data_IF_981838891167
#
_entry.id   IF_981838891167
#
_cell.length_a   1.000
_cell.length_b   1.000
_cell.length_c   1.000
_cell.angle_alpha   90.00
_cell.angle_beta   90.00
_cell.angle_gamma   90.00
#
_symmetry.space_group_name_H-M   'P 1'
#
loop_
_entity.id
_entity.type
_entity.pdbx_description
1 polymer ?
#
# COMPACT_ATOMS: atom_id res chain seq x y z
N UNK A 1 7.74 -50.05 -11.75
CA UNK A 1 8.68 -49.08 -12.08
C UNK A 1 7.64 -47.91 -12.09
N UNK A 2 7.97 -47.46 -11.03
CA UNK A 2 7.00 -45.70 -10.95
C UNK A 2 7.61 -44.86 -11.58
N UNK A 3 7.69 -44.06 -12.56
CA UNK A 3 8.03 -43.15 -13.59
C UNK A 3 7.65 -42.10 -12.86
N UNK A 4 8.42 -41.30 -11.56
CA UNK A 4 8.43 -40.28 -10.82
C UNK A 4 8.69 -38.84 -12.65
N UNK A 5 7.84 -38.28 -13.53
CA UNK A 5 8.15 -37.64 -14.40
C UNK A 5 8.24 -36.55 -13.31
N UNK A 6 9.44 -36.02 -13.06
CA UNK A 6 9.70 -34.46 -12.64
C UNK A 6 9.35 -33.80 -13.94
N UNK A 7 8.29 -32.36 -13.89
CA UNK A 7 7.81 -31.31 -14.59
C UNK A 7 8.62 -30.41 -14.45
N UNK A 8 9.98 -30.63 -14.95
CA UNK A 8 10.72 -29.48 -14.87
C UNK A 8 10.09 -27.97 -15.27
N UNK A 9 9.78 -27.15 -14.61
CA UNK A 9 8.86 -26.07 -14.55
C UNK A 9 10.21 -25.07 -15.33
N UNK A 10 9.82 -25.11 -16.53
CA UNK A 10 11.17 -23.99 -16.98
C UNK A 10 10.88 -22.56 -16.33
N UNK A 11 11.82 -21.68 -15.61
CA UNK A 11 12.34 -20.62 -15.52
C UNK A 11 11.75 -19.88 -16.23
N UNK A 12 10.41 -19.24 -15.58
CA UNK A 12 9.51 -18.08 -16.73
C UNK A 12 10.19 -17.10 -16.71
N UNK A 13 10.68 -16.38 -17.43
CA UNK A 13 11.30 -15.06 -17.34
C UNK A 13 10.05 -14.49 -17.56
N UNK A 14 10.21 -12.67 -17.01
CA UNK A 14 9.25 -12.32 -17.02
C UNK A 14 8.69 -12.01 -17.80
N UNK A 15 7.41 -12.07 -17.86
CA UNK A 15 6.01 -11.11 -18.52
C UNK A 15 5.42 -9.84 -18.82
N UNK A 16 5.46 -8.91 -19.30
CA UNK A 16 4.45 -7.50 -18.93
C UNK A 16 3.95 -7.30 -19.92
N UNK A 17 2.74 -6.45 -19.50
CA UNK A 17 1.76 -6.00 -20.56
C UNK A 17 1.38 -4.63 -19.86
N UNK A 18 0.46 -3.35 -21.01
CA UNK A 18 -0.09 -2.66 -20.46
C UNK A 18 -1.68 -2.86 -20.41
N UNK A 19 -2.29 -2.49 -18.75
CA UNK A 19 -3.47 -2.49 -18.50
C UNK A 19 -4.55 -1.56 -19.13
N UNK A 20 -3.93 -0.49 -19.51
CA UNK A 20 -4.52 0.32 -20.28
C UNK A 20 -3.41 1.35 -21.36
N UNK A 21 -3.79 1.91 -22.13
CA UNK A 21 -2.59 3.03 -22.91
C UNK A 21 -2.01 3.85 -22.57
N UNK A 22 -1.17 4.36 -22.53
CA UNK A 22 -0.15 5.59 -21.85
C UNK A 22 -1.31 6.95 -22.54
N UNK A 23 -1.27 7.54 -21.73
CA UNK A 23 -2.47 8.90 -21.85
C UNK A 23 -1.92 10.01 -20.88
N UNK A 24 -2.20 11.01 -20.82
CA UNK A 24 -1.80 12.49 -20.39
C UNK A 24 -2.69 12.50 -19.28
N UNK A 25 -3.52 12.04 -18.74
CA UNK A 25 -4.40 11.70 -17.59
C UNK A 25 -3.56 10.70 -16.66
N UNK A 26 -3.80 11.37 -15.32
CA UNK A 26 -3.25 11.00 -14.22
C UNK A 26 -3.78 9.66 -13.94
N UNK A 27 -2.58 8.52 -13.89
CA UNK A 27 -3.02 7.08 -13.70
C UNK A 27 -2.45 6.85 -12.71
N UNK A 28 -2.68 6.43 -11.58
CA UNK A 28 -2.11 5.80 -9.90
C UNK A 28 -2.52 4.77 -9.02
N UNK A 29 -1.12 4.69 -8.21
CA UNK A 29 -1.92 3.65 -7.15
C UNK A 29 -2.86 1.96 -7.51
N UNK A 30 -1.65 1.56 -8.30
CA UNK A 30 -2.83 0.30 -8.51
C UNK A 30 -3.27 -0.69 -7.62
N UNK A 31 -4.12 -1.63 -7.57
CA UNK A 31 -4.13 -2.67 -6.75
C UNK A 31 -4.93 -3.78 -7.79
N UNK A 32 -4.25 -5.16 -7.51
CA UNK A 32 -4.31 -6.17 -8.04
C UNK A 32 -5.01 -7.59 -7.82
N UNK A 33 -6.02 -8.48 -7.93
CA UNK A 33 -6.68 -9.61 -7.46
C UNK A 33 -6.77 -10.67 -8.40
N UNK A 34 -6.73 -12.19 -7.97
CA UNK A 34 -7.27 -12.91 -9.14
C UNK A 34 -8.72 -13.13 -7.82
N UNK A 35 -9.57 -13.24 -8.69
CA UNK A 35 -11.32 -13.60 -8.31
C UNK A 35 -11.27 -14.91 -8.16
N UNK A 36 -12.51 -15.61 -7.81
CA UNK A 36 -12.14 -16.71 -7.30
C UNK A 36 -12.69 -17.80 -9.03
N UNK A 37 -13.30 -17.38 -9.92
CA UNK A 37 -13.01 -18.05 -11.66
C UNK A 37 -11.58 -18.13 -11.79
N UNK A 38 -10.56 -17.23 -11.22
CA UNK A 38 -9.39 -17.15 -12.02
C UNK A 38 -9.07 -15.97 -12.93
N UNK A 39 -10.15 -14.67 -12.88
CA UNK A 39 -9.61 -13.32 -13.76
C UNK A 39 -8.74 -12.54 -12.86
N UNK A 40 -8.32 -12.08 -13.59
CA UNK A 40 -7.58 -10.36 -12.65
C UNK A 40 -7.90 -9.63 -13.22
N UNK A 41 -8.13 -8.59 -11.70
CA UNK A 41 -9.55 -7.68 -11.49
C UNK A 41 -7.70 -6.38 -11.02
N UNK A 42 -8.02 -5.44 -11.87
CA UNK A 42 -7.03 -4.26 -11.71
C UNK A 42 -8.21 -3.09 -11.30
N UNK A 43 -7.33 -2.34 -10.13
CA UNK A 43 -8.14 -0.70 -9.43
C UNK A 43 -7.20 0.36 -9.31
N UNK A 44 -7.51 1.29 -10.09
CA UNK A 44 -6.39 2.79 -9.56
C UNK A 44 -7.63 4.02 -10.13
N UNK A 45 -6.73 4.75 -9.49
CA UNK A 45 -7.68 6.18 -9.71
C UNK A 45 -7.15 7.02 -10.49
N UNK A 46 -7.72 7.54 -11.28
CA UNK A 46 -7.70 8.80 -12.40
C UNK A 46 -8.38 9.96 -12.51
N UNK A 47 -7.94 10.59 -13.64
CA UNK A 47 -8.34 12.04 -13.29
C UNK A 47 -7.58 13.11 -13.98
N UNK A 48 -7.14 13.85 -13.79
CA UNK A 48 -6.42 15.06 -14.38
C UNK A 48 -5.14 15.31 -13.58
N UNK A 49 -5.12 15.21 -12.37
CA UNK A 49 -4.26 15.24 -11.26
C UNK A 49 -4.51 14.89 -9.93
N UNK A 50 -3.03 14.54 -9.36
CA UNK A 50 -3.51 14.07 -7.77
C UNK A 50 -3.77 14.91 -7.06
N UNK A 51 -3.53 16.53 -6.85
CA UNK A 51 -3.85 17.55 -6.03
C UNK A 51 -4.81 18.61 -6.90
N UNK A 52 -5.48 19.03 -5.91
CA UNK A 52 -6.74 20.04 -6.39
C UNK A 52 -7.72 19.66 -7.88
N UNK A 53 -7.71 18.19 -7.99
CA UNK A 53 -8.77 17.60 -8.83
C UNK A 53 -9.86 16.81 -8.75
N UNK A 54 -11.26 17.50 -8.34
CA UNK A 54 -12.44 16.83 -7.84
C UNK A 54 -12.77 16.03 -8.66
N UNK A 55 -12.31 15.32 -9.86
CA UNK A 55 -12.96 14.90 -10.50
C UNK A 55 -12.09 13.04 -10.54
N UNK A 56 -11.21 13.05 -9.57
CA UNK A 56 -10.31 11.63 -9.35
C UNK A 56 -11.74 11.09 -9.19
N UNK A 57 -11.57 9.85 -9.88
CA UNK A 57 -12.50 8.62 -9.94
C UNK A 57 -11.69 7.42 -9.84
N UNK A 58 -12.21 6.06 -9.35
CA UNK A 58 -11.44 4.68 -9.27
C UNK A 58 -12.10 4.02 -10.20
N UNK A 59 -10.89 3.75 -11.17
CA UNK A 59 -11.37 3.31 -11.94
C UNK A 59 -11.31 1.36 -12.55
N UNK A 60 -11.53 0.84 -12.85
CA UNK A 60 -10.66 -0.88 -12.95
C UNK A 60 -10.47 -1.47 -14.33
N UNK A 61 -9.86 -2.50 -14.57
CA UNK A 61 -10.20 -3.06 -16.00
C UNK A 61 -9.94 -4.84 -15.24
N UNK A 62 -10.65 -5.64 -16.65
CA UNK A 62 -10.70 -7.18 -16.14
C UNK A 62 -9.60 -7.76 -17.12
N UNK A 63 -8.61 -8.72 -16.66
CA UNK A 63 -8.34 -9.68 -17.80
C UNK A 63 -8.87 -10.96 -17.55
N UNK A 64 -9.85 -11.82 -18.59
CA UNK A 64 -10.78 -12.68 -18.38
C UNK A 64 -9.27 -13.84 -18.42
N UNK A 65 -9.86 -14.76 -17.43
CA UNK A 65 -8.77 -16.04 -17.56
C UNK A 65 -8.81 -16.84 -18.98
N UNK A 66 -7.43 -16.93 -19.76
CA UNK A 66 -6.93 -16.95 -20.62
C UNK A 66 -6.83 -16.52 -21.82
N UNK A 67 -7.33 -14.98 -21.37
CA UNK A 67 -7.64 -13.75 -22.26
C UNK A 67 -5.91 -12.93 -22.82
N UNK A 68 -6.05 -12.89 -23.94
CA UNK A 68 -4.65 -12.39 -24.22
C UNK A 68 -4.45 -10.65 -23.53
N UNK A 69 -5.68 -9.64 -23.49
CA UNK A 69 -5.91 -8.64 -23.72
C UNK A 69 -6.75 -8.29 -22.12
N UNK A 70 -6.32 -6.98 -21.42
CA UNK A 70 -6.92 -6.29 -20.75
C UNK A 70 -8.79 -6.08 -21.16
N UNK A 71 -9.75 -5.91 -20.20
CA UNK A 71 -10.74 -5.13 -20.85
C UNK A 71 -10.36 -3.92 -21.32
N UNK A 72 -11.31 -2.94 -21.37
CA UNK A 72 -11.70 -1.32 -21.79
C UNK A 72 -11.53 -1.51 -19.96
N UNK A 73 -11.37 -0.15 -19.47
CA UNK A 73 -11.06 0.48 -17.97
C UNK A 73 -12.76 0.90 -18.17
N UNK A 74 -13.60 0.26 -16.47
CA UNK A 74 -14.88 0.56 -16.10
C UNK A 74 -14.78 1.68 -15.15
N UNK A 75 -15.60 2.39 -14.37
CA UNK A 75 -15.89 2.87 -12.80
C UNK A 75 -16.41 1.85 -12.30
N UNK A 76 -15.08 2.02 -11.09
CA UNK A 76 -15.33 0.91 -10.06
C UNK A 76 -15.78 1.82 -9.00
N UNK A 77 -15.55 3.03 -8.31
CA UNK A 77 -16.18 3.95 -7.76
C UNK A 77 -16.01 5.18 -7.71
N UNK A 78 -17.28 6.47 -7.64
CA UNK A 78 -16.99 7.95 -8.09
C UNK A 78 -17.78 8.62 -7.44
N UNK A 79 -17.54 9.51 -6.34
CA UNK A 79 -18.12 10.18 -5.47
C UNK A 79 -18.13 11.45 -6.23
N UNK A 80 -19.12 11.65 -6.52
CA UNK A 80 -19.25 12.94 -7.41
C UNK A 80 -18.97 14.57 -6.73
N UNK A 81 -18.43 15.44 -7.35
CA UNK A 81 -17.59 16.16 -6.88
C UNK A 81 -16.65 16.36 -5.53
N UNK A 82 -16.41 15.05 -5.02
CA UNK A 82 -15.09 14.72 -4.59
C UNK A 82 -13.64 13.61 -5.04
N UNK A 83 -12.53 13.58 -4.81
CA UNK A 83 -11.46 13.25 -5.40
C UNK A 83 -11.49 11.74 -4.91
N UNK A 84 -12.40 10.78 -5.48
CA UNK A 84 -11.61 9.52 -5.30
C UNK A 84 -9.97 8.74 -5.33
N UNK A 85 -9.15 8.36 -4.52
CA UNK A 85 -8.24 7.58 -4.40
C UNK A 85 -7.37 6.53 -3.74
N UNK A 86 -6.31 6.23 -4.04
CA UNK A 86 -6.19 5.25 -3.14
C UNK A 86 -6.50 3.87 -3.58
N UNK A 87 -7.37 3.44 -4.36
CA UNK A 87 -8.07 2.22 -4.38
C UNK A 87 -7.09 1.14 -4.36
N UNK A 88 -7.65 0.15 -3.18
CA UNK A 88 -7.16 -1.48 -2.35
C UNK A 88 -8.23 -2.47 -2.74
N UNK A 89 -7.81 -3.68 -3.41
CA UNK A 89 -9.14 -4.79 -3.88
C UNK A 89 -8.04 -5.78 -2.69
N UNK A 90 -9.20 -6.64 -2.51
CA UNK A 90 -8.88 -7.88 -1.71
C UNK A 90 -10.00 -8.96 -2.18
N UNK A 91 -9.58 -10.22 -2.21
CA UNK A 91 -11.09 -11.27 -2.20
C UNK A 91 -10.58 -12.30 -0.67
N UNK A 92 -11.91 -11.89 0.27
CA UNK A 92 -11.79 -12.86 1.42
C UNK A 92 -11.77 -14.18 1.14
N UNK A 93 -11.56 -14.72 2.26
CA UNK A 93 -11.52 -16.40 2.37
C UNK A 93 -12.91 -16.77 2.23
N UNK A 94 -14.43 -15.89 2.06
CA UNK A 94 -15.95 -16.58 1.98
C UNK A 94 -15.82 -16.12 0.25
N UNK A 95 -14.69 -15.81 -0.65
CA UNK A 95 -14.59 -15.15 -2.21
C UNK A 95 -15.54 -14.14 -2.35
N UNK A 96 -15.76 -13.10 -1.33
CA UNK A 96 -16.44 -11.67 -1.43
C UNK A 96 -15.08 -10.58 -1.95
N UNK A 97 -15.61 -9.87 -2.94
CA UNK A 97 -14.91 -8.78 -3.25
C UNK A 97 -14.75 -7.84 -2.25
N UNK A 98 -13.83 -7.16 -1.80
CA UNK A 98 -13.46 -5.87 -0.93
C UNK A 98 -13.22 -4.53 -2.22
N UNK A 99 -13.41 -3.25 -1.80
CA UNK A 99 -12.70 -2.40 -2.16
C UNK A 99 -12.62 -1.30 -1.15
N UNK A 100 -11.81 -0.84 -0.93
CA UNK A 100 -11.48 0.44 -0.10
C UNK A 100 -10.62 1.44 -0.72
N UNK A 101 -11.24 2.51 -0.40
CA UNK A 101 -10.78 3.94 -1.22
C UNK A 101 -10.99 5.06 0.06
N UNK A 102 -10.36 6.23 -0.65
CA UNK A 102 -10.55 7.43 0.01
C UNK A 102 -11.07 8.29 -0.65
N UNK A 103 -11.73 9.19 -0.11
CA UNK A 103 -12.84 10.49 -1.11
C UNK A 103 -12.07 11.58 0.63
N UNK A 104 -11.59 13.15 -0.08
CA UNK A 104 -11.42 13.77 0.51
C UNK A 104 -12.99 15.07 0.23
N UNK A 105 -13.22 15.57 1.58
CA UNK A 105 -13.29 17.30 1.89
C UNK A 105 -12.58 17.88 1.19
N UNK A 106 -13.30 19.09 0.35
CA UNK A 106 -12.15 20.27 0.20
C UNK A 106 -10.76 19.95 -0.14
N UNK A 107 -10.77 18.92 -0.74
CA UNK A 107 -9.43 18.26 -0.90
C UNK A 107 -8.23 18.33 0.15
N UNK A 108 -8.51 18.30 1.11
CA UNK A 108 -7.66 18.72 2.07
C UNK A 108 -7.53 16.71 2.85
N UNK A 109 -5.95 17.30 3.74
CA UNK A 109 -5.55 15.58 4.06
C UNK A 109 -6.46 15.27 5.31
N UNK A 110 -6.81 16.54 6.04
CA UNK A 110 -7.32 16.26 7.17
C UNK A 110 -8.66 15.90 7.28
N UNK A 111 -9.37 16.09 6.31
CA UNK A 111 -10.62 15.39 5.74
C UNK A 111 -10.97 14.61 5.01
N UNK A 112 -9.48 13.37 4.17
CA UNK A 112 -9.63 11.94 3.74
C UNK A 112 -10.49 10.96 4.61
N UNK A 113 -11.83 10.65 4.01
CA UNK A 113 -12.46 9.56 4.92
C UNK A 113 -12.07 8.44 4.13
N UNK A 114 -12.09 7.24 4.86
CA UNK A 114 -12.06 5.94 4.21
C UNK A 114 -13.34 5.16 3.73
N UNK A 115 -13.37 5.15 2.48
CA UNK A 115 -14.55 4.27 1.89
C UNK A 115 -14.52 2.99 1.77
N UNK A 116 -15.83 2.11 1.97
CA UNK A 116 -15.29 0.63 1.79
C UNK A 116 -16.70 -0.06 1.12
N UNK A 117 -16.98 -1.29 -0.03
CA UNK A 117 -17.53 -1.83 -1.00
C UNK A 117 -17.49 -3.52 -0.90
N UNK A 118 -18.25 -3.71 -0.71
CA UNK A 118 -18.13 -5.50 -0.26
C UNK A 118 -19.18 -6.11 -2.08
N UNK A 119 -18.53 -7.09 -3.05
CA UNK A 119 -19.34 -7.31 -3.44
C UNK A 119 -19.36 -9.17 -3.29
N UNK A 120 -20.56 -9.33 -3.69
CA UNK A 120 -20.38 -11.09 -4.15
C UNK A 120 -20.83 -11.33 -5.92
N UNK A 121 -20.99 -10.17 -6.53
CA UNK A 121 -21.46 -10.13 -7.47
C UNK A 121 -20.65 -9.61 -8.72
N UNK A 122 -19.30 -10.04 -9.12
CA UNK A 122 -18.19 -9.25 -9.40
C UNK A 122 -17.58 -10.15 -10.29
N UNK A 123 -18.24 -11.49 -10.86
CA UNK A 123 -17.26 -12.14 -11.58
C UNK A 123 -18.55 -11.65 -13.18
N UNK A 124 -17.55 -11.97 -14.11
CA UNK A 124 -17.76 -11.72 -15.52
C UNK A 124 -17.72 -10.33 -16.04
N UNK A 125 -18.32 -9.89 -16.87
CA UNK A 125 -17.77 -8.87 -17.63
C UNK A 125 -18.25 -7.20 -16.24
N UNK A 126 -17.04 -6.54 -16.93
CA UNK A 126 -17.28 -4.81 -16.84
C UNK A 126 -17.45 -4.69 -14.98
N UNK A 127 -17.79 -3.72 -14.42
CA UNK A 127 -17.59 -3.51 -12.90
C UNK A 127 -18.57 -4.30 -12.03
N UNK A 128 -17.51 -4.64 -10.77
CA UNK A 128 -18.30 -5.49 -9.68
C UNK A 128 -19.85 -4.67 -9.08
N UNK A 129 -20.76 -5.35 -9.33
CA UNK A 129 -21.77 -4.78 -8.57
C UNK A 129 -21.65 -4.96 -6.38
N UNK A 130 -21.68 -3.31 -6.43
CA UNK A 130 -21.21 -3.18 -4.85
C UNK A 130 -23.05 -3.50 -4.00
N UNK A 131 -23.05 -4.80 -3.16
CA UNK A 131 -24.04 -5.38 -2.72
C UNK A 131 -23.99 -4.40 -1.33
N UNK A 132 -23.18 -3.74 -1.21
CA UNK A 132 -22.57 -3.15 0.18
C UNK A 132 -21.82 -2.32 0.12
N UNK A 133 -22.25 -0.87 0.34
CA UNK A 133 -21.42 0.58 0.42
C UNK A 133 -21.19 0.97 1.50
N UNK A 134 -19.85 1.40 2.54
CA UNK A 134 -20.39 3.04 3.39
C UNK A 134 -18.85 3.66 4.04
N UNK A 135 -18.98 4.15 4.28
CA UNK A 135 -17.40 4.81 4.97
C UNK A 135 -16.85 4.57 6.18
N UNK A 136 -15.87 4.54 6.29
CA UNK A 136 -15.08 4.17 7.71
C UNK A 136 -15.00 5.30 8.99
N UNK A 137 -15.46 5.68 10.12
CA UNK A 137 -14.54 6.49 10.72
C UNK A 137 -13.70 5.25 11.69
N UNK A 138 -12.56 5.72 11.93
CA UNK A 138 -11.38 5.54 12.50
C UNK A 138 -11.74 5.59 13.92
N UNK A 139 -11.29 5.41 15.21
CA UNK A 139 -10.83 5.34 16.47
C UNK A 139 -9.79 5.06 16.90
N UNK A 140 -8.80 5.77 16.48
CA UNK A 140 -6.92 5.04 16.82
C UNK A 140 -6.80 5.31 18.90
N UNK A 141 -6.45 4.11 19.19
CA UNK A 141 -6.39 4.07 20.41
C UNK A 141 -5.29 4.60 21.14
N UNK A 142 -5.09 6.02 22.26
CA UNK A 142 -4.26 6.21 22.66
C UNK A 142 -3.52 6.65 21.78
N UNK A 143 -4.09 7.89 20.78
CA UNK A 143 -3.62 8.48 19.71
C UNK A 143 -2.36 9.66 20.26
N UNK A 144 -3.07 10.62 21.04
CA UNK A 144 -2.37 11.89 22.04
C UNK A 144 -0.99 11.48 22.57
N UNK A 145 -0.98 10.53 23.29
CA UNK A 145 -0.24 9.31 24.31
C UNK A 145 1.14 8.92 23.29
N UNK A 146 0.42 8.00 21.84
CA UNK A 146 1.40 7.62 20.78
C UNK A 146 2.35 9.15 20.10
N UNK A 147 1.68 10.15 20.00
CA UNK A 147 2.15 11.20 19.34
C UNK A 147 3.53 11.80 20.39
N UNK A 148 3.02 11.98 21.48
CA UNK A 148 4.33 12.46 22.35
C UNK A 148 4.92 11.50 22.86
N UNK A 149 5.32 10.34 22.43
CA UNK A 149 6.19 9.02 22.52
C UNK A 149 6.69 9.12 21.37
N UNK A 150 5.84 9.68 20.32
CA UNK A 150 7.22 9.56 19.06
C UNK A 150 7.89 10.95 18.97
N UNK A 151 7.33 12.11 19.66
CA UNK A 151 8.06 13.39 19.80
C UNK A 151 9.19 13.39 20.35
N UNK A 152 9.36 12.32 21.74
CA UNK A 152 9.97 12.10 22.87
C UNK A 152 11.33 11.45 21.90
N UNK A 153 10.94 10.25 21.05
CA UNK A 153 11.67 9.37 20.14
C UNK A 153 12.37 10.07 19.09
N UNK A 154 12.19 11.32 18.90
CA UNK A 154 12.78 11.68 17.49
C UNK A 154 14.01 11.76 17.86
N UNK A 155 14.90 12.58 18.85
CA UNK A 155 15.96 13.20 18.91
C UNK A 155 16.62 11.70 18.77
N UNK A 156 16.42 10.74 19.37
CA UNK A 156 16.96 9.93 20.00
C UNK A 156 17.06 8.87 18.58
N UNK A 157 16.36 8.92 17.80
CA UNK A 157 15.88 8.02 16.68
C UNK A 157 16.83 8.98 15.57
N UNK A 158 16.60 10.24 14.66
CA UNK A 158 17.25 10.55 13.88
C UNK A 158 17.98 11.54 14.14
N UNK A 159 18.48 11.96 15.20
CA UNK A 159 19.45 12.92 15.58
C UNK A 159 19.43 14.38 14.75
N UNK A 160 20.45 14.79 14.28
CA UNK A 160 20.25 16.43 13.07
C UNK A 160 19.47 15.71 12.04
N UNK A 161 19.66 14.65 11.42
CA UNK A 161 18.80 14.29 10.32
C UNK A 161 17.13 14.50 10.33
N UNK A 162 16.68 14.65 11.22
CA UNK A 162 15.42 15.37 11.56
C UNK A 162 15.28 16.80 11.64
N UNK A 163 16.15 17.85 11.82
CA UNK A 163 16.08 19.01 11.79
C UNK A 163 16.69 19.45 10.22
N UNK A 164 17.15 18.47 9.09
CA UNK A 164 17.56 19.12 8.41
C UNK A 164 16.59 19.25 7.01
N UNK A 165 15.47 19.50 7.75
CA UNK A 165 14.49 19.67 6.78
C UNK A 165 13.39 20.51 7.59
N UNK A 166 12.95 21.65 8.14
CA UNK A 166 12.50 22.06 8.62
C UNK A 166 11.13 21.50 8.72
N UNK A 167 10.46 20.75 7.67
CA UNK A 167 9.04 20.66 7.16
C UNK A 167 8.45 19.22 8.53
N UNK A 168 10.01 18.19 8.97
CA UNK A 168 9.65 17.54 9.43
C UNK A 168 9.29 17.78 10.80
N UNK A 169 9.55 18.80 11.36
CA UNK A 169 9.40 19.48 12.46
C UNK A 169 7.87 19.96 12.63
N UNK A 170 8.00 20.95 11.64
CA UNK A 170 6.44 21.44 11.91
C UNK A 170 5.51 20.48 11.55
N UNK A 171 5.57 19.07 10.57
CA UNK A 171 4.58 17.90 10.65
C UNK A 171 4.30 17.41 11.90
N UNK A 172 5.20 17.08 12.81
CA UNK A 172 5.39 16.29 13.70
C UNK A 172 4.35 17.24 14.74
N UNK A 173 5.24 18.71 14.94
CA UNK A 173 4.25 19.74 15.63
C UNK A 173 2.82 19.96 15.53
N UNK A 174 2.69 19.93 14.45
CA UNK A 174 1.13 19.60 13.88
C UNK A 174 0.12 18.82 14.35
N UNK A 175 0.66 17.69 14.08
CA UNK A 175 0.38 15.61 14.00
C UNK A 175 -0.49 15.83 15.89
N UNK A 176 1.02 16.55 16.91
CA UNK A 176 0.42 16.59 18.02
C UNK A 176 -0.26 17.72 18.33
N UNK A 177 -0.76 18.64 18.30
CA UNK A 177 -2.11 19.55 18.16
C UNK A 177 -2.99 18.96 17.70
N UNK A 178 -2.57 18.50 16.27
CA UNK A 178 -3.92 17.73 16.12
C UNK A 178 -4.48 16.23 17.05
N UNK A 179 -3.90 15.82 17.49
CA UNK A 179 -4.12 14.93 18.30
C UNK A 179 -4.34 15.00 19.78
N UNK A 180 -4.09 16.38 20.32
CA UNK A 180 -5.16 16.91 21.43
C UNK A 180 -6.29 17.52 21.62
N UNK A 181 -6.76 17.82 20.57
CA UNK A 181 -8.15 18.73 20.73
C UNK A 181 -9.07 17.69 20.42
N UNK A 182 -8.86 16.51 21.08
CA UNK A 182 -9.84 15.33 21.20
C UNK A 182 -10.10 15.85 22.83
N UNK A 183 -9.61 16.49 23.87
CA UNK A 183 -9.29 16.67 24.90
C UNK A 183 -9.94 17.83 25.69
N UNK A 184 -9.69 18.79 25.06
CA UNK A 184 -10.19 20.34 24.76
C UNK A 184 -11.22 21.01 24.68
N UNK A 185 -12.44 21.26 25.90
CA UNK A 185 -13.62 21.35 25.58
C UNK A 185 -14.00 23.04 24.93
N UNK A 186 -14.93 22.25 24.45
CA UNK A 186 -16.17 23.73 23.22
C UNK A 186 -16.14 25.25 23.40
N UNK A 187 -14.82 26.32 23.94
CA UNK A 187 -14.92 27.68 23.92
C UNK A 187 -14.69 28.05 23.04
N UNK A 188 -13.69 27.29 22.06
CA UNK A 188 -13.27 28.41 21.06
C UNK A 188 -13.67 27.07 19.57
N UNK A 189 -14.47 27.93 18.92
CA UNK A 189 -15.61 26.92 17.98
C UNK A 189 -14.85 26.24 16.98
N UNK A 190 -13.26 26.73 16.22
CA UNK A 190 -12.77 26.23 15.31
C UNK A 190 -11.69 25.30 15.25
N UNK A 191 -10.92 24.68 15.82
CA UNK A 191 -9.96 24.24 16.54
C UNK A 191 -10.49 22.87 16.61
N UNK A 192 -11.31 22.62 18.15
CA UNK A 192 -11.64 20.99 18.64
C UNK A 192 -12.28 20.53 17.57
N UNK A 193 -12.75 20.69 16.71
CA UNK A 193 -14.15 20.01 15.68
C UNK A 193 -12.73 19.90 14.71
N UNK A 194 -12.09 20.48 14.16
CA UNK A 194 -11.14 20.03 13.07
C UNK A 194 -10.28 18.73 13.82
N UNK A 195 -9.63 18.85 15.25
CA UNK A 195 -9.00 17.84 15.70
C UNK A 195 -9.69 16.11 15.82
N UNK A 196 -10.64 16.68 16.33
CA UNK A 196 -11.54 14.81 16.62
C UNK A 196 -12.04 14.69 14.65
N UNK A 197 -11.89 15.52 14.26
CA UNK A 197 -12.62 15.27 12.88
C UNK A 197 -11.39 14.57 12.30
N UNK A 198 -10.32 15.05 12.28
CA UNK A 198 -9.10 14.36 11.50
C UNK A 198 -8.88 13.46 12.55
N UNK A 199 -8.67 13.32 13.63
CA UNK A 199 -8.83 11.27 14.63
C UNK A 199 -9.75 10.65 13.65
N UNK A 200 -10.64 10.84 13.46
CA UNK A 200 -11.74 9.75 12.81
C UNK A 200 -11.37 9.88 11.49
N UNK A 201 -11.25 10.44 10.79
CA UNK A 201 -10.71 10.52 9.12
C UNK A 201 -8.92 10.58 9.04
N UNK A 202 -8.73 11.00 7.58
CA UNK A 202 -7.32 11.58 7.83
C UNK A 202 -6.39 10.17 7.58
N UNK A 203 -6.87 8.80 7.84
CA UNK A 203 -6.14 7.51 7.93
C UNK A 203 -6.61 7.01 6.30
N UNK A 204 -5.80 6.65 5.57
CA UNK A 204 -5.86 6.16 4.20
C UNK A 204 -5.39 4.87 4.23
N UNK A 205 -5.94 3.87 3.43
CA UNK A 205 -5.42 2.62 3.19
C UNK A 205 -4.18 2.84 1.80
N UNK A 206 -3.53 1.43 1.61
CA UNK A 206 -2.28 1.83 0.28
C UNK A 206 -2.39 0.44 -0.02
N UNK A 207 -1.80 -0.52 0.77
CA UNK A 207 -1.54 -1.94 0.61
C UNK A 207 -2.55 -2.98 0.93
N UNK A 208 -2.79 -3.95 0.40
CA UNK A 208 -3.64 -4.87 0.56
C UNK A 208 -3.96 -5.94 2.19
N UNK A 209 -4.84 -5.79 1.88
CA UNK A 209 -5.17 -6.36 4.13
C UNK A 209 -4.73 -7.80 3.79
N UNK A 210 -4.23 -8.40 4.84
CA UNK A 210 -4.24 -9.89 5.37
C UNK A 210 -5.33 -10.61 6.56
N UNK A 211 -5.45 -12.02 6.20
CA UNK A 211 -6.08 -12.26 6.98
C UNK A 211 -5.56 -13.04 8.01
N UNK A 212 -5.27 -12.30 9.61
CA UNK A 212 -4.67 -13.08 10.39
C UNK A 212 -5.08 -14.66 10.40
N UNK A 213 -4.28 -15.32 11.09
CA UNK A 213 -4.09 -15.97 12.23
C UNK A 213 -5.29 -16.64 12.90
N UNK A 214 -5.79 -15.76 13.54
CA UNK A 214 -7.34 -15.81 14.12
C UNK A 214 -8.69 -15.60 13.42
N UNK A 215 -8.46 -15.25 12.38
CA UNK A 215 -9.58 -15.13 10.94
C UNK A 215 -9.56 -13.39 10.66
N UNK A 216 -9.61 -12.46 11.55
CA UNK A 216 -9.79 -11.37 11.19
C UNK A 216 -9.24 -10.89 10.17
N UNK A 217 -9.88 -9.93 9.23
CA UNK A 217 -8.97 -9.13 8.21
C UNK A 217 -7.90 -8.14 9.40
N UNK A 218 -7.13 -8.04 8.93
CA UNK A 218 -6.16 -6.39 9.52
C UNK A 218 -5.99 -5.57 7.78
N UNK A 219 -6.26 -4.48 7.97
CA UNK A 219 -5.86 -3.30 6.90
C UNK A 219 -4.66 -2.56 7.34
N UNK A 220 -3.46 -1.98 6.62
CA UNK A 220 -2.71 -1.27 7.49
C UNK A 220 -2.87 0.12 6.75
N UNK A 221 -3.20 1.30 7.76
CA UNK A 221 -3.68 2.34 7.49
C UNK A 221 -2.63 3.42 7.89
N UNK A 222 -2.50 4.38 6.97
CA UNK A 222 -1.46 5.60 7.57
C UNK A 222 -2.17 6.90 7.44
N UNK A 223 -1.78 8.05 8.16
CA UNK A 223 -2.28 9.21 8.02
C UNK A 223 -1.18 10.29 7.57
N UNK A 224 -0.99 11.12 6.61
CA UNK A 224 -0.15 12.33 6.67
C UNK A 224 0.08 13.23 6.99
N UNK A 225 -1.12 13.55 8.08
CA UNK A 225 -1.27 14.43 9.37
C UNK A 225 -0.91 14.04 10.38
N UNK A 226 -0.75 12.65 11.17
CA UNK A 226 -0.07 12.44 11.87
C UNK A 226 0.89 11.85 11.41
N UNK A 227 1.87 11.35 10.07
CA UNK A 227 3.40 11.14 10.09
C UNK A 227 3.36 9.56 10.35
N UNK A 228 2.02 8.81 10.58
CA UNK A 228 2.37 7.80 11.23
C UNK A 228 1.14 6.77 10.75
N UNK A 229 1.06 5.20 11.21
CA UNK A 229 0.10 4.39 10.40
C UNK A 229 -0.75 3.46 11.61
N UNK A 230 -1.44 2.80 11.23
CA UNK A 230 -1.92 1.91 12.50
C UNK A 230 -2.59 0.85 11.76
N UNK A 231 -3.48 -0.14 12.80
CA UNK A 231 -3.73 -1.19 12.26
C UNK A 231 -5.23 -1.46 12.31
N UNK A 232 -6.29 -1.07 11.46
CA UNK A 232 -7.87 -1.72 11.51
C UNK A 232 -7.86 -3.44 11.32
N UNK A 233 -9.18 -3.78 12.17
CA UNK A 233 -9.28 -5.14 11.64
C UNK A 233 -11.02 -5.15 11.82
N UNK A 234 -11.19 -6.14 11.16
CA UNK A 234 -12.93 -6.60 11.19
C UNK A 234 -12.73 -7.92 11.36
N UNK A 235 -13.79 -8.83 11.54
CA UNK A 235 -13.92 -10.13 11.62
C UNK A 235 -15.72 -10.76 10.79
N UNK A 236 -16.18 -9.38 10.15
CA UNK A 236 -17.33 -10.17 10.22
C UNK A 236 -17.49 -9.38 8.33
N UNK A 237 -16.77 -8.94 7.63
CA UNK A 237 -16.47 -8.68 6.49
C UNK A 237 -16.48 -7.36 6.04
N UNK A 238 -15.56 -6.66 7.11
CA UNK A 238 -16.06 -4.80 6.79
C UNK A 238 -17.47 -4.30 7.50
N UNK A 239 -18.49 -5.11 8.01
CA UNK A 239 -19.78 -4.59 8.59
C UNK A 239 -19.07 -3.34 10.16
N UNK A 240 -18.08 -4.02 10.73
CA UNK A 240 -17.69 -3.38 12.19
C UNK A 240 -15.53 -3.39 11.97
N UNK A 241 -15.63 -2.31 12.41
CA UNK A 241 -14.03 -2.56 12.63
C UNK A 241 -13.98 -1.98 14.04
N UNK A 242 -12.34 -2.52 14.26
CA UNK A 242 -11.62 -1.60 15.57
C UNK A 242 -10.28 -1.36 15.28
N UNK A 243 -9.57 -0.64 15.90
CA UNK A 243 -8.41 0.29 15.19
C UNK A 243 -7.29 0.00 16.88
N UNK A 244 -5.62 -0.22 16.45
CA UNK A 244 -5.22 -0.81 17.08
C UNK A 244 -4.49 0.72 17.44
N UNK A 245 -3.51 0.70 18.61
CA UNK A 245 -2.45 2.09 18.71
C UNK A 245 -1.61 2.43 17.39
N UNK A 246 -1.13 3.61 16.99
CA UNK A 246 -0.58 3.97 16.27
C UNK A 246 0.76 3.84 16.66
N UNK A 247 1.41 3.32 15.34
CA UNK A 247 2.83 3.29 15.59
C UNK A 247 3.59 4.55 16.09
N UNK A 248 4.06 4.24 17.49
CA UNK A 248 4.94 5.37 17.48
C UNK A 248 6.55 5.88 16.98
N UNK A 249 6.32 5.96 15.65
CA UNK A 249 7.33 5.75 14.38
C UNK A 249 7.08 6.90 13.48
N UNK A 250 7.97 8.26 14.09
CA UNK A 250 7.70 9.39 12.51
C UNK A 250 7.82 8.22 11.19
N UNK A 251 6.92 8.85 10.30
CA UNK A 251 7.11 8.86 8.54
C UNK A 251 7.08 7.62 8.64
N UNK A 252 6.77 6.10 9.42
CA UNK A 252 6.23 5.33 8.87
C UNK A 252 4.83 5.28 8.57
N UNK A 253 4.63 5.49 6.92
CA UNK A 253 3.69 5.86 6.94
C UNK A 253 3.22 4.40 5.29
N UNK A 254 2.33 3.90 4.83
CA UNK A 254 1.68 3.23 3.83
C UNK A 254 2.23 1.87 4.03
N UNK A 255 1.77 1.02 5.23
CA UNK A 255 2.51 -0.20 6.06
C UNK A 255 1.62 -1.12 4.80
N UNK A 256 2.30 -2.38 4.40
CA UNK A 256 2.55 -3.38 3.68
C UNK A 256 2.28 -4.56 5.08
N UNK A 257 1.42 -5.03 5.68
CA UNK A 257 1.51 -5.91 7.00
C UNK A 257 1.94 -7.51 6.35
N UNK A 258 2.15 -8.38 7.12
CA UNK A 258 2.77 -9.26 6.98
C UNK A 258 3.33 -10.36 8.26
N UNK A 259 2.43 -11.78 8.22
CA UNK A 259 1.98 -12.37 9.55
C UNK A 259 3.38 -13.56 9.58
N UNK A 260 4.34 -13.49 10.73
CA UNK A 260 5.47 -14.95 10.98
C UNK A 260 4.68 -15.97 11.02
N UNK A 261 5.21 -16.84 11.31
CA UNK A 261 4.92 -18.03 11.96
C UNK A 261 4.65 -18.44 13.63
N UNK A 262 5.30 -17.61 14.14
CA UNK A 262 5.40 -17.10 15.45
C UNK A 262 4.21 -16.47 15.89
N UNK A 263 3.75 -15.70 14.53
CA UNK A 263 2.26 -14.99 15.30
C UNK A 263 2.36 -13.57 14.91
N UNK A 264 4.01 -12.96 15.45
CA UNK A 264 4.42 -11.73 14.86
C UNK A 264 4.07 -11.18 14.02
N UNK A 265 3.15 -10.06 13.93
CA UNK A 265 2.55 -8.90 12.80
C UNK A 265 4.03 -8.22 12.73
N UNK A 266 4.13 -8.40 11.33
CA UNK A 266 5.46 -7.06 10.87
C UNK A 266 4.54 -5.96 9.78
N UNK A 267 4.67 -5.16 9.86
CA UNK A 267 4.60 -3.44 8.87
C UNK A 267 5.86 -3.45 8.34
N UNK A 268 6.03 -3.40 7.17
CA UNK A 268 6.77 -2.92 6.15
C UNK A 268 6.61 -1.46 5.60
N UNK A 269 7.07 -0.28 6.01
CA UNK A 269 6.54 1.08 5.74
C UNK A 269 7.51 1.97 4.97
N UNK A 270 6.64 2.61 3.96
CA UNK A 270 7.40 3.95 3.40
C UNK A 270 8.15 4.87 4.24
N UNK A 271 8.99 5.57 4.45
CA UNK A 271 9.77 6.68 4.80
C UNK A 271 9.39 7.70 4.45
N UNK A 272 8.33 8.53 5.09
CA UNK A 272 8.16 9.82 4.94
C UNK A 272 8.82 10.57 5.69
N UNK A 273 10.09 9.56 6.36
CA UNK A 273 10.88 10.91 7.40
C UNK A 273 12.03 11.11 6.66
N UNK A 274 13.23 11.39 7.04
CA UNK A 274 14.60 11.33 6.81
C UNK A 274 15.42 10.33 6.63
N UNK A 275 15.51 9.14 7.26
CA UNK A 275 15.90 7.94 7.17
C UNK A 275 16.24 7.02 5.56
N UNK A 276 15.12 7.57 4.88
CA UNK A 276 15.33 7.49 2.76
C UNK A 276 15.60 5.56 3.65
N UNK A 277 14.70 4.70 4.17
CA UNK A 277 15.24 3.64 4.09
C UNK A 277 13.51 2.80 4.67
N UNK A 278 13.37 1.84 3.96
CA UNK A 278 12.41 0.76 4.24
C UNK A 278 12.09 0.45 6.17
N UNK A 279 11.06 1.07 6.53
CA UNK A 279 10.99 1.09 7.88
C UNK A 279 10.40 0.15 8.11
N UNK A 280 10.77 -0.43 9.54
CA UNK A 280 9.72 -1.99 9.69
C UNK A 280 9.18 -1.67 11.40
N UNK A 281 8.28 -2.10 11.58
CA UNK A 281 7.55 -1.93 12.80
C UNK A 281 7.06 -3.55 13.19
N UNK A 282 6.95 -3.88 14.04
CA UNK A 282 6.72 -5.80 15.00
C UNK A 282 5.83 -5.19 15.89
N UNK A 283 4.97 -6.49 15.72
CA UNK A 283 3.77 -6.33 17.14
C UNK A 283 3.62 -7.86 17.98
N UNK A 284 4.07 -8.48 18.54
CA UNK A 284 2.74 -9.63 19.48
C UNK A 284 2.14 -9.45 19.68
N UNK A 285 1.31 -8.80 19.37
CA UNK A 285 -0.42 -9.10 19.80
C UNK A 285 -1.31 -8.56 18.71
N UNK A 286 -0.45 -8.63 17.62
CA UNK A 286 -1.51 -9.06 16.33
C UNK A 286 -1.82 -7.50 15.50
N UNK A 287 -1.09 -6.66 16.21
CA UNK A 287 -0.98 -5.18 15.56
C UNK A 287 -1.86 -4.36 16.49
N UNK A 288 -2.32 -4.87 17.83
CA UNK A 288 -2.91 -4.06 18.40
C UNK A 288 -1.76 -3.02 19.17
N UNK A 289 -0.65 -3.18 19.60
CA UNK A 289 0.41 -2.48 19.80
C UNK A 289 1.31 -2.50 19.02
N UNK A 290 2.63 -2.00 18.93
CA UNK A 290 3.70 -1.70 18.34
C UNK A 290 5.41 -1.19 19.22
N UNK A 291 5.97 -2.13 18.96
CA UNK A 291 7.10 -2.08 19.84
C UNK A 291 8.54 -2.25 19.50
N UNK A 292 8.48 -2.74 18.42
CA UNK A 292 10.14 -3.12 18.24
C UNK A 292 9.90 -1.52 16.38
N UNK A 293 10.64 -1.11 16.23
CA UNK A 293 11.00 0.00 15.20
C UNK A 293 12.65 -0.07 15.10
N UNK A 294 12.41 -0.38 13.35
CA UNK A 294 14.08 -0.55 13.12
C UNK A 294 13.77 -0.15 11.27
N UNK A 295 14.71 -0.04 10.73
CA UNK A 295 15.36 0.22 9.02
C UNK A 295 15.61 -1.08 8.44
N UNK A 296 15.41 -1.58 7.93
CA UNK A 296 16.13 -2.38 6.66
C UNK A 296 17.30 -1.55 5.64
N UNK A 297 18.54 -2.47 5.18
CA UNK A 297 19.49 -2.09 4.31
C UNK A 297 18.86 -1.58 3.03
N UNK A 298 17.59 -1.62 3.02
CA UNK A 298 17.10 -1.00 1.46
C UNK A 298 16.47 0.10 1.54
N UNK A 299 16.86 1.36 0.69
CA UNK A 299 16.83 2.37 0.47
C UNK A 299 15.15 2.38 -0.23
N UNK A 300 15.11 3.79 0.27
CA UNK A 300 13.36 3.97 0.09
C UNK A 300 13.47 5.02 -0.38
N UNK A 301 12.94 6.40 -1.57
CA UNK A 301 12.58 7.19 -2.15
C UNK A 301 11.38 7.86 -1.56
N UNK A 302 11.25 7.97 -0.53
CA UNK A 302 9.60 8.44 -0.61
C UNK A 302 8.60 7.59 -1.24
N UNK A 303 8.86 6.32 -1.05
CA UNK A 303 7.76 5.40 -2.63
C UNK A 303 7.07 4.26 -1.78
N UNK A 304 5.87 4.34 -1.97
CA UNK A 304 5.34 2.73 -1.79
C UNK A 304 5.41 1.38 -1.80
N UNK A 305 5.58 0.65 -0.94
CA UNK A 305 6.10 -0.85 -1.34
C UNK A 305 4.49 -1.84 -1.40
N UNK A 306 4.76 -3.02 -1.83
CA UNK A 306 4.17 -4.04 -1.25
C UNK A 306 4.61 -5.51 -0.80
N UNK A 307 3.91 -6.30 0.35
CA UNK A 307 4.74 -7.76 0.48
C UNK A 307 3.32 -8.67 0.09
N UNK A 308 3.77 -9.57 -0.27
CA UNK A 308 3.03 -11.00 -0.20
C UNK A 308 3.98 -12.22 0.37
N UNK A 309 3.43 -13.27 1.40
CA UNK A 309 3.41 -14.65 1.16
C UNK A 309 2.91 -15.30 0.09
N UNK A 310 4.08 -16.37 -0.23
CA UNK A 310 3.89 -17.34 -1.47
C UNK A 310 3.48 -18.25 -0.44
N UNK A 311 2.90 -19.59 -1.06
CA UNK A 311 2.56 -20.42 -1.06
C UNK A 311 3.89 -21.11 -0.65
N UNK A 312 5.00 -21.11 -0.85
CA UNK A 312 6.25 -21.72 -0.33
C UNK A 312 6.72 -21.29 1.24
N UNK A 313 5.56 -20.46 1.69
CA UNK A 313 6.24 -19.99 2.59
C UNK A 313 7.29 -18.64 2.83
N UNK A 314 7.76 -18.62 1.71
CA UNK A 314 8.95 -17.52 1.09
C UNK A 314 8.27 -15.90 0.64
N UNK A 315 8.68 -15.22 1.19
CA UNK A 315 8.31 -13.93 1.06
C UNK A 315 8.65 -12.85 -0.37
N UNK A 316 7.72 -12.15 -1.04
CA UNK A 316 8.18 -10.90 -1.82
C UNK A 316 8.02 -10.11 -1.77
N UNK A 317 8.95 -8.82 -1.56
CA UNK A 317 8.62 -7.26 -1.80
C UNK A 317 8.52 -6.84 -3.29
N UNK A 318 7.91 -5.96 -3.32
CA UNK A 318 8.14 -4.89 -4.28
C UNK A 318 8.53 -4.01 -4.40
N UNK A 319 9.35 -3.29 -4.54
CA UNK A 319 9.49 -1.81 -4.20
C UNK A 319 10.30 -0.65 -4.50
N UNK A 320 10.87 0.27 -4.53
CA UNK A 320 12.34 1.14 -5.23
C UNK A 320 12.88 1.43 -4.23
N UNK A 321 14.11 1.05 -4.71
CA UNK A 321 15.08 1.08 -3.91
C UNK A 321 16.51 1.71 -4.35
N UNK A 322 16.27 2.94 -4.75
CA UNK A 322 17.09 4.10 -5.14
C UNK A 322 16.98 5.66 -4.87
N UNK A 323 17.61 6.48 -3.94
CA UNK A 323 16.85 7.00 -3.33
C UNK A 323 17.55 8.54 -4.33
N UNK A 324 17.52 8.45 -5.62
CA UNK A 324 18.17 9.52 -6.56
C UNK A 324 19.39 10.07 -6.67
N UNK A 325 20.38 8.89 -6.79
CA UNK A 325 21.98 9.35 -6.80
C UNK A 325 21.86 9.55 -8.84
N UNK A 326 23.27 10.07 -9.16
CA UNK A 326 23.63 10.44 -10.55
C UNK A 326 22.02 11.39 -10.95
N UNK A 327 21.52 11.97 -10.58
CA UNK A 327 20.68 12.98 -11.45
C UNK A 327 19.38 12.04 -11.71
N UNK A 328 19.13 10.60 -11.15
CA UNK A 328 17.99 9.84 -11.84
C UNK A 328 17.08 10.29 -10.26
N UNK A 329 15.74 9.88 -10.70
CA UNK A 329 14.36 10.52 -10.26
C UNK A 329 14.81 8.94 -9.17
N UNK A 330 14.10 8.92 -7.52
CA UNK A 330 13.89 7.81 -6.92
C UNK A 330 13.49 6.70 -7.71
N UNK A 331 12.22 6.99 -8.22
CA UNK A 331 11.47 6.02 -8.60
C UNK A 331 11.26 5.16 -9.82
N UNK A 332 12.90 6.01 -10.50
CA UNK A 332 13.50 5.18 -11.93
C UNK A 332 13.59 3.86 -11.75
N UNK A 333 13.56 3.46 -10.41
CA UNK A 333 13.70 2.17 -10.06
C UNK A 333 12.93 0.44 -9.68
N UNK A 334 12.09 -0.22 -9.95
CA UNK A 334 11.34 -0.83 -9.31
C UNK A 334 12.16 -2.51 -9.31
N UNK A 335 12.03 -2.86 -8.12
CA UNK A 335 12.97 -4.07 -8.13
C UNK A 335 12.15 -5.22 -6.94
N UNK A 336 12.10 -6.49 -7.11
CA UNK A 336 11.38 -7.21 -6.44
C UNK A 336 12.40 -7.95 -5.95
N UNK A 337 12.25 -8.43 -4.81
CA UNK A 337 13.21 -9.14 -3.53
C UNK A 337 12.26 -10.41 -2.67
N UNK A 338 13.37 -11.26 -2.60
CA UNK A 338 12.63 -12.47 -1.91
C UNK A 338 13.46 -12.88 -0.57
N UNK A 339 12.67 -12.89 0.60
CA UNK A 339 12.94 -13.44 1.81
C UNK A 339 12.76 -14.98 1.97
N UNK A 340 13.51 -15.76 2.60
CA UNK A 340 13.08 -17.20 2.76
C UNK A 340 13.58 -17.32 3.92
N UNK A 341 13.19 -16.27 5.28
CA UNK A 341 13.68 -15.74 6.78
C UNK A 341 12.56 -15.63 7.32
N UNK A 342 11.19 -15.50 6.73
CA UNK A 342 9.94 -14.60 6.96
C UNK A 342 9.74 -13.23 7.38
N UNK A 343 10.93 -12.91 6.39
CA UNK A 343 10.95 -10.99 6.10
C UNK A 343 11.89 -10.79 7.21
N UNK A 344 12.83 -11.16 7.61
CA UNK A 344 13.83 -10.81 8.42
C UNK A 344 15.00 -10.49 7.93
N UNK A 345 15.43 -11.02 6.74
CA UNK A 345 16.32 -10.70 5.43
C UNK A 345 15.90 -10.82 4.14
N UNK A 346 16.24 -9.84 3.18
CA UNK A 346 16.09 -9.60 1.85
C UNK A 346 17.33 -10.05 1.13
N UNK A 347 17.69 -10.91 0.59
CA UNK A 347 18.68 -11.42 0.09
C UNK A 347 18.65 -11.00 -1.79
N UNK A 348 17.71 -12.08 -2.38
CA UNK A 348 17.69 -12.01 -3.28
C UNK A 348 16.78 -11.20 -3.70
N UNK A 349 17.51 -10.31 -5.18
CA UNK A 349 16.73 -9.07 -5.50
C UNK A 349 16.98 -9.58 -7.80
N UNK A 350 15.77 -9.02 -7.51
CA UNK A 350 15.89 -8.66 -9.38
C UNK A 350 14.90 -7.15 -9.78
N UNK A 351 15.98 -6.68 -10.62
CA UNK A 351 14.91 -5.92 -11.08
C UNK A 351 13.68 -5.90 -12.26
N UNK A 352 12.68 -4.61 -12.25
CA UNK A 352 11.55 -4.93 -13.47
C UNK A 352 11.69 -3.76 -13.69
N UNK A 353 11.98 -2.71 -13.08
CA UNK A 353 12.29 -1.78 -13.99
C UNK A 353 13.58 -0.63 -13.77
N UNK A 354 13.98 -0.28 -14.88
CA UNK A 354 15.40 0.77 -14.57
C UNK A 354 15.60 1.82 -15.52
N UNK A 355 15.07 3.07 -15.44
CA UNK A 355 14.74 3.66 -16.41
C UNK A 355 16.32 4.58 -16.37
N UNK A 356 16.95 4.43 -17.27
CA UNK A 356 18.31 5.85 -17.56
C UNK A 356 17.76 6.57 -18.42
N UNK A 357 16.44 7.06 -18.53
CA UNK A 357 16.16 8.04 -19.24
C UNK A 357 17.13 9.31 -18.48
N UNK A 358 16.86 10.69 -19.25
CA UNK A 358 17.37 11.48 -18.20
C UNK A 358 16.23 12.34 -17.69
N UNK A 359 16.91 13.03 -16.53
CA UNK A 359 15.56 13.28 -15.03
C UNK A 359 14.74 14.42 -15.51
N UNK A 360 15.18 14.72 -16.45
CA UNK A 360 13.96 16.08 -17.23
C UNK A 360 12.69 15.07 -17.57
N UNK A 361 12.68 14.03 -17.35
CA UNK A 361 11.62 12.91 -18.07
C UNK A 361 10.93 12.88 -17.06
N UNK A 362 11.80 12.62 -15.70
CA UNK A 362 11.49 12.29 -14.66
C UNK A 362 10.66 10.75 -14.52
N UNK A 363 10.83 9.79 -15.80
CA UNK A 363 10.50 8.54 -15.63
C UNK A 363 10.15 7.86 -14.45
N UNK A 364 9.13 7.05 -13.91
CA UNK A 364 8.90 6.79 -12.37
C UNK A 364 8.40 5.46 -12.27
N UNK A 365 8.41 4.43 -11.64
CA UNK A 365 7.72 3.30 -11.56
C UNK A 365 7.48 3.10 -10.17
N UNK A 366 6.36 3.09 -9.42
CA UNK A 366 5.94 2.83 -8.38
C UNK A 366 4.05 2.43 -7.70
N UNK A 367 4.15 2.56 -6.90
CA UNK A 367 2.99 2.09 -6.18
C UNK A 367 2.54 1.10 -6.40
N UNK A 368 3.31 -0.23 -5.76
CA UNK A 368 3.16 -1.37 -6.76
C UNK A 368 2.16 -2.35 -5.61
N UNK A 369 1.37 -3.06 -6.39
CA UNK A 369 0.98 -4.70 -5.56
C UNK A 369 1.22 -5.56 -6.24
N UNK A 370 1.45 -6.45 -5.12
CA UNK A 370 1.85 -8.07 -5.75
C UNK A 370 1.37 -9.08 -4.95
N UNK A 371 0.54 -9.86 -5.98
CA UNK A 371 -0.31 -11.45 -5.16
C UNK A 371 0.48 -12.58 -5.80
N UNK A 372 -0.17 -13.93 -5.56
CA UNK A 372 0.33 -14.73 -6.01
C UNK A 372 -1.38 -15.35 -6.12
N UNK A 373 -1.10 -16.19 -7.58
CA UNK A 373 -2.18 -16.68 -8.31
C UNK A 373 -2.30 -17.76 -7.81
N UNK A 374 -3.14 -18.63 -7.99
CA UNK A 374 -3.35 -20.56 -7.80
C UNK A 374 -2.49 -20.95 -8.71
N UNK A 375 -2.06 -20.85 -10.08
CA UNK A 375 -1.13 -21.30 -10.44
C UNK A 375 0.35 -20.74 -9.88
N UNK A 376 0.41 -20.62 -9.24
CA UNK A 376 2.15 -20.28 -8.86
C UNK A 376 2.73 -19.32 -9.31
N UNK A 377 1.82 -18.41 -9.92
CA UNK A 377 2.69 -17.02 -10.87
C UNK A 377 2.65 -15.81 -9.60
N UNK A 378 3.64 -14.91 -9.67
CA UNK A 378 3.73 -14.02 -8.93
C UNK A 378 3.29 -12.45 -9.87
N UNK A 379 2.35 -12.14 -9.65
CA UNK A 379 1.37 -10.42 -10.09
C UNK A 379 1.70 -9.44 -9.95
N UNK A 380 2.36 -8.26 -10.35
CA UNK A 380 2.50 -7.15 -10.23
C UNK A 380 2.07 -6.17 -10.97
N UNK A 381 0.86 -5.25 -10.67
CA UNK A 381 0.71 -4.15 -10.93
C UNK A 381 0.85 -2.50 -10.57
N UNK A 382 1.31 -2.02 -10.94
CA UNK A 382 1.97 -0.42 -10.51
C UNK A 382 1.97 0.57 -11.33
N UNK A 383 2.36 1.55 -11.23
CA UNK A 383 2.26 3.04 -11.92
C UNK A 383 2.91 2.86 -12.73
N UNK A 384 2.95 3.03 -14.37
CA UNK A 384 4.08 3.05 -14.72
C UNK A 384 4.05 4.29 -15.89
N UNK A 385 4.80 5.03 -15.61
CA UNK A 385 5.46 6.37 -16.30
C UNK A 385 6.38 6.82 -16.76
N UNK A 386 6.62 6.33 -18.20
CA UNK A 386 7.76 6.27 -18.83
C UNK A 386 7.99 7.70 -19.23
N UNK A 387 6.94 8.44 -19.99
CA UNK A 387 6.73 9.91 -20.05
C UNK A 387 5.03 10.32 -19.89
N UNK A 388 4.46 9.17 -20.09
CA UNK A 388 2.90 9.30 -20.20
C UNK A 388 2.57 8.11 -19.03
N UNK A 389 1.45 8.42 -18.36
CA UNK A 389 0.88 7.62 -17.08
C UNK A 389 0.35 6.56 -17.88
N UNK A 390 0.37 5.41 -16.95
CA UNK A 390 -0.24 3.85 -17.83
C UNK A 390 -0.19 3.19 -16.15
N UNK A 391 -1.24 2.05 -16.12
CA UNK A 391 -0.85 1.11 -15.48
C UNK A 391 -0.38 -0.28 -15.97
N UNK A 392 1.10 -0.79 -15.73
CA UNK A 392 1.66 -2.25 -16.20
C UNK A 392 1.42 -2.98 -15.44
N UNK A 393 1.06 -4.59 -15.76
CA UNK A 393 1.04 -5.36 -14.99
C UNK A 393 2.16 -6.67 -15.70
N UNK A 394 3.06 -7.27 -14.52
CA UNK A 394 4.32 -7.90 -14.80
C UNK A 394 3.90 -9.59 -14.05
N UNK A 395 4.74 -10.34 -14.73
CA UNK A 395 4.34 -11.55 -13.73
C UNK A 395 5.60 -12.40 -14.27
N UNK A 396 5.94 -13.34 -13.24
CA UNK A 396 7.03 -14.11 -12.96
C UNK A 396 6.57 -15.33 -12.16
N UNK A 397 7.81 -16.28 -12.38
CA UNK A 397 7.63 -17.48 -11.30
C UNK A 397 8.56 -16.93 -10.17
N UNK A 398 8.59 -17.62 -8.86
CA UNK A 398 9.57 -18.01 -7.95
C UNK A 398 10.68 -18.14 -8.33
N UNK A 399 10.94 -18.92 -9.13
CA UNK A 399 12.04 -19.98 -9.24
C UNK A 399 13.21 -18.83 -10.29
N UNK A 400 12.26 -17.80 -11.14
CA UNK A 400 12.88 -16.47 -11.66
C UNK A 400 13.61 -15.76 -10.56
N UNK A 401 12.70 -15.26 -9.56
CA UNK A 401 13.34 -14.44 -8.59
C UNK A 401 14.63 -15.45 -7.19
N UNK A 402 14.80 -16.62 -7.50
CA UNK A 402 15.55 -17.41 -6.55
C UNK A 402 16.65 -17.27 -7.28
N UNK A 403 16.72 -17.90 -8.73
CA UNK A 403 17.60 -18.08 -9.38
C UNK A 403 18.98 -16.59 -9.85
N UNK A 404 18.72 -16.09 -8.98
CA UNK A 404 20.37 -14.96 -8.86
C UNK A 404 21.26 -15.47 -8.28
N UNK A 405 22.52 -15.53 -9.15
CA UNK A 405 23.68 -15.34 -9.06
C UNK A 405 24.18 -14.44 -8.34
N UNK A 406 24.68 -14.55 -6.58
CA UNK A 406 25.06 -14.36 -5.87
C UNK A 406 26.12 -13.00 -5.97
N UNK A 407 26.30 -12.33 -7.28
CA UNK A 407 27.03 -11.28 -7.54
C UNK A 407 26.37 -10.19 -8.34
N UNK A 408 25.49 -9.73 -7.85
CA UNK A 408 25.83 -7.89 -7.68
C UNK A 408 25.85 -7.03 -6.56
#
# INVERSE_FOLDING_TARGET
MNFVIALLFAVTAPQSELVMLLEASHNHSASIVETPEGDLLVAWFHGQGEKGDDTLIIQGARKTKGAESWSAPFVMADNPGLPDQNPVLYVDRAGALHLWWISALANTRETYFLQHGASTDFEGDGAPVWNWNGFITQSPQNLPDVMDRMAAGVEKKFGADFDSEPKYRERLVHGQRMARFDETYIDDWDEPVLGRLTGMLSWMPRCQPITLRDGRLAIGLYSDVYMTSLTGFTADGGKTWSFGEPMADYGLIQPALAQRKDGTLVAYGRDKGPRKRIRVAESDDAGQTWKRFYDLPVENPDSSLSVTILSSGNWVMICNDLNGVDGRHGRSRLVAMLSEDEGRTWKKRRVLEDSTTPPEYHPHFAYPTVIQTRDGLIHVAYTYTPLEESIKHMWFDEAWLRDVDGSE
#
